data_IF_825900132862
#
_entry.id   IF_825900132862
#
_cell.length_a   1.000
_cell.length_b   1.000
_cell.length_c   1.000
_cell.angle_alpha   90.00
_cell.angle_beta   90.00
_cell.angle_gamma   90.00
#
_symmetry.space_group_name_H-M   'P 1'
#
loop_
_entity.id
_entity.type
_entity.pdbx_description
1 polymer ?
#
# COMPACT_ATOMS: atom_id res chain seq x y z
N UNK A 1 -8.59 -7.85 21.83
CA UNK A 1 -7.91 -7.87 21.21
C UNK A 1 -8.44 -8.92 19.89
N UNK A 2 -8.57 -8.20 18.88
CA UNK A 2 -9.08 -8.96 17.78
C UNK A 2 -7.93 -8.84 16.77
N UNK A 3 -7.17 -10.29 16.59
CA UNK A 3 -6.04 -10.39 15.62
C UNK A 3 -6.77 -10.53 14.29
N UNK A 4 -7.43 -9.50 13.83
CA UNK A 4 -6.88 -9.57 12.59
C UNK A 4 -6.46 -10.89 11.31
N UNK A 5 -6.52 -11.68 10.85
CA UNK A 5 -5.65 -12.73 10.36
C UNK A 5 -4.64 -12.11 9.88
N UNK A 6 -4.39 -11.29 9.86
CA UNK A 6 -2.69 -10.10 9.17
C UNK A 6 -2.68 -9.64 9.78
N UNK A 7 -2.89 -9.07 11.54
CA UNK A 7 -2.19 -8.84 12.16
C UNK A 7 -1.02 -9.42 12.88
N UNK A 8 0.24 -8.58 12.58
CA UNK A 8 1.18 -8.86 13.30
C UNK A 8 2.14 -10.24 13.05
N UNK A 9 1.86 -10.71 11.91
CA UNK A 9 2.49 -12.05 11.89
C UNK A 9 3.73 -12.46 11.35
N UNK A 10 4.76 -12.28 12.34
CA UNK A 10 6.01 -12.82 11.87
C UNK A 10 6.43 -14.19 11.14
N UNK A 11 5.76 -15.08 11.57
CA UNK A 11 5.86 -16.20 10.71
C UNK A 11 4.99 -16.33 9.70
N UNK A 12 4.26 -15.57 8.97
CA UNK A 12 3.86 -15.61 7.69
C UNK A 12 4.42 -14.41 7.06
N UNK A 13 5.03 -13.56 7.35
CA UNK A 13 5.99 -12.61 6.55
C UNK A 13 7.23 -13.41 6.18
N UNK A 14 7.86 -14.38 7.59
CA UNK A 14 8.87 -15.42 7.32
C UNK A 14 9.18 -16.31 6.34
N UNK A 15 8.14 -17.25 5.92
CA UNK A 15 7.37 -17.76 5.51
C UNK A 15 6.99 -17.08 3.94
N UNK A 16 7.01 -15.94 3.60
CA UNK A 16 6.76 -15.38 2.10
C UNK A 16 8.27 -14.82 1.66
N UNK A 17 9.46 -14.09 2.56
CA UNK A 17 10.22 -13.99 2.91
C UNK A 17 11.21 -15.17 2.04
N UNK A 18 11.46 -16.24 2.78
CA UNK A 18 11.71 -17.40 2.16
C UNK A 18 11.58 -17.96 0.63
N UNK A 19 9.83 -17.80 0.98
CA UNK A 19 9.76 -18.44 -0.67
C UNK A 19 10.38 -17.51 -1.36
N UNK A 20 10.16 -15.72 -1.20
CA UNK A 20 10.93 -15.28 -2.44
C UNK A 20 12.45 -15.74 -2.43
N UNK A 21 12.55 -15.71 -1.31
CA UNK A 21 14.42 -15.83 -1.57
C UNK A 21 14.97 -17.03 -2.20
N UNK A 22 14.19 -18.05 -2.08
CA UNK A 22 14.31 -19.31 -2.88
C UNK A 22 14.01 -19.46 -4.22
N UNK A 23 12.96 -18.62 -4.59
CA UNK A 23 12.44 -17.88 -5.95
C UNK A 23 13.21 -17.71 -6.73
N UNK A 24 14.21 -15.99 -6.22
CA UNK A 24 14.81 -15.57 -6.97
C UNK A 24 16.47 -16.52 -6.74
N UNK A 25 16.76 -16.49 -5.63
CA UNK A 25 17.81 -17.83 -6.35
C UNK A 25 18.41 -18.86 -7.26
N UNK A 26 16.78 -19.31 -7.95
CA UNK A 26 16.52 -20.69 -8.52
C UNK A 26 17.58 -20.26 -9.38
N UNK A 27 18.12 -21.22 -10.16
CA UNK A 27 19.08 -21.60 -11.09
C UNK A 27 18.30 -21.68 -12.41
N UNK A 28 19.05 -21.09 -13.09
CA UNK A 28 18.82 -20.52 -14.20
C UNK A 28 17.85 -19.07 -14.49
N UNK A 29 17.33 -18.42 -13.00
CA UNK A 29 17.01 -17.18 -12.95
C UNK A 29 17.52 -15.98 -13.85
N UNK A 30 16.82 -15.31 -14.84
CA UNK A 30 17.87 -14.09 -15.11
C UNK A 30 17.41 -12.81 -14.11
N UNK A 31 17.71 -11.67 -14.75
CA UNK A 31 17.39 -10.54 -13.91
C UNK A 31 15.97 -10.25 -13.83
N UNK A 32 16.00 -10.15 -15.52
CA UNK A 32 14.56 -9.84 -16.06
C UNK A 32 13.68 -10.79 -15.18
N UNK A 33 13.75 -12.11 -15.39
CA UNK A 33 12.65 -13.41 -14.71
C UNK A 33 13.01 -12.62 -12.80
N UNK A 34 13.48 -12.00 -12.51
CA UNK A 34 13.35 -11.99 -11.13
C UNK A 34 12.58 -10.15 -10.50
N UNK A 35 12.77 -9.58 -11.85
CA UNK A 35 12.42 -8.11 -11.78
C UNK A 35 10.59 -8.36 -11.98
N UNK A 36 10.42 -9.38 -12.78
CA UNK A 36 8.99 -10.22 -12.86
C UNK A 36 8.48 -10.30 -12.23
N UNK A 37 9.15 -11.31 -11.42
CA UNK A 37 8.69 -12.02 -10.22
C UNK A 37 8.59 -11.34 -8.97
N UNK A 38 9.41 -10.37 -8.40
CA UNK A 38 9.42 -9.28 -7.48
C UNK A 38 7.70 -8.36 -8.01
N UNK A 39 7.92 -7.81 -8.84
CA UNK A 39 6.67 -7.13 -9.82
C UNK A 39 5.32 -7.74 -9.56
N UNK A 40 5.05 -9.29 -9.26
CA UNK A 40 3.98 -10.08 -9.82
C UNK A 40 3.80 -10.26 -8.34
N UNK A 41 4.44 -10.55 -7.42
CA UNK A 41 4.53 -10.36 -6.03
C UNK A 41 3.54 -9.15 -5.24
N UNK A 42 4.54 -8.28 -5.85
CA UNK A 42 4.05 -6.89 -5.05
C UNK A 42 2.44 -6.57 -5.57
N UNK A 43 1.98 -6.88 -6.55
CA UNK A 43 0.72 -6.45 -7.08
C UNK A 43 -0.02 -7.82 -6.43
N UNK A 44 0.39 -8.64 -6.52
CA UNK A 44 -0.35 -9.97 -5.84
C UNK A 44 -0.56 -9.25 -3.90
N UNK A 45 0.53 -8.99 -3.56
CA UNK A 45 -0.17 -8.51 -1.90
C UNK A 45 -0.83 -7.22 -2.04
N UNK A 46 -0.76 -6.35 -3.21
CA UNK A 46 -1.39 -4.84 -3.22
C UNK A 46 -2.73 -4.88 -3.15
N UNK A 47 -3.59 -6.56 -4.06
CA UNK A 47 -4.88 -6.47 -4.40
C UNK A 47 -5.30 -7.57 -3.10
N UNK A 48 -4.51 -8.41 -2.49
CA UNK A 48 -4.98 -8.86 -1.30
C UNK A 48 -5.69 -7.65 -0.27
N UNK A 49 -4.31 -6.66 -0.18
CA UNK A 49 -4.89 -5.61 0.77
C UNK A 49 -5.97 -4.88 0.22
N UNK A 50 -5.98 -5.16 -0.68
CA UNK A 50 -7.04 -3.87 -1.75
C UNK A 50 -8.25 -4.90 -1.17
N UNK A 51 -8.67 -5.64 -1.69
CA UNK A 51 -9.62 -7.02 -1.24
C UNK A 51 -10.06 -6.78 0.02
N UNK A 52 -9.36 -7.36 1.03
CA UNK A 52 -9.53 -7.48 2.63
C UNK A 52 -9.66 -5.96 3.15
N UNK A 53 -9.21 -4.71 2.82
CA UNK A 53 -9.73 -3.40 3.10
C UNK A 53 -11.13 -2.96 2.65
N UNK A 54 -11.44 -3.49 1.75
CA UNK A 54 -13.05 -3.49 1.48
C UNK A 54 -13.81 -4.43 2.29
N UNK A 55 -13.39 -5.37 2.10
CA UNK A 55 -14.77 -5.83 2.99
C UNK A 55 -14.44 -6.22 4.54
N UNK A 56 -13.03 -5.24 4.82
CA UNK A 56 -12.97 -5.75 6.89
C UNK A 56 -14.48 -4.79 7.45
N UNK A 57 -15.01 -3.96 6.97
CA UNK A 57 -16.12 -3.93 7.57
C UNK A 57 -17.23 -4.29 7.41
N UNK A 58 -17.47 -5.50 6.35
CA UNK A 58 -18.60 -6.30 5.98
C UNK A 58 -18.41 -7.08 7.24
N UNK A 59 -17.39 -7.60 7.89
CA UNK A 59 -16.64 -8.97 8.78
C UNK A 59 -16.50 -8.20 9.71
N UNK A 60 -16.11 -6.92 10.22
CA UNK A 60 -16.37 -6.73 11.73
C UNK A 60 -17.24 -5.57 11.79
N UNK A 61 -17.95 -5.74 13.30
CA UNK A 61 -19.21 -5.09 13.66
C UNK A 61 -18.41 -3.90 14.33
N UNK A 62 -17.19 -3.55 14.60
CA UNK A 62 -16.34 -2.21 15.51
C UNK A 62 -16.14 -1.52 14.03
N UNK A 63 -15.89 0.30 13.99
CA UNK A 63 -16.09 1.20 13.57
C UNK A 63 -14.61 0.94 13.28
N UNK A 64 -13.84 0.52 14.06
CA UNK A 64 -12.58 0.93 13.83
C UNK A 64 -11.72 -0.15 12.68
N UNK A 65 -11.21 0.00 11.60
CA UNK A 65 -10.31 0.15 10.70
C UNK A 65 -9.13 0.09 11.19
N UNK A 66 -8.34 -1.25 11.29
CA UNK A 66 -6.70 -0.99 11.87
C UNK A 66 -6.07 -0.02 10.75
N UNK A 67 -6.14 0.18 10.12
CA UNK A 67 -5.78 0.85 8.72
C UNK A 67 -5.83 2.24 9.18
N UNK A 68 -5.29 2.73 9.97
CA UNK A 68 -4.62 4.40 9.93
C UNK A 68 -4.16 4.88 8.46
N UNK A 69 -4.53 6.10 8.39
CA UNK A 69 -4.01 7.26 6.97
C UNK A 69 -2.26 6.92 6.76
N UNK A 70 -2.08 6.21 7.48
CA UNK A 70 -0.24 6.43 7.89
C UNK A 70 0.27 5.26 7.84
N UNK A 71 0.31 4.06 6.77
CA UNK A 71 0.63 2.64 6.92
C UNK A 71 2.07 2.63 7.02
N UNK A 72 2.95 3.52 6.19
CA UNK A 72 4.65 3.85 6.12
C UNK A 72 4.73 4.69 7.59
N UNK A 73 6.08 4.77 8.26
CA UNK A 73 6.59 5.95 8.63
C UNK A 73 7.32 6.88 7.63
N UNK A 74 6.72 8.08 8.19
CA UNK A 74 6.44 9.50 6.94
C UNK A 74 8.31 10.11 7.47
N UNK A 75 8.06 10.63 9.00
CA UNK A 75 9.08 11.32 8.94
C UNK A 75 10.00 10.40 10.47
N UNK A 76 11.56 10.39 10.36
CA UNK A 76 12.28 9.98 11.60
C UNK A 76 13.42 11.10 12.15
N UNK A 77 14.16 11.31 13.21
CA UNK A 77 15.05 11.63 13.75
C UNK A 77 15.94 11.03 14.46
N UNK A 78 17.11 11.17 13.45
CA UNK A 78 18.37 10.65 13.84
C UNK A 78 18.85 11.01 15.35
N UNK A 79 20.15 10.00 15.51
CA UNK A 79 20.76 10.43 16.93
C UNK A 79 21.50 11.73 17.21
N UNK A 80 21.74 12.16 16.06
CA UNK A 80 21.85 13.67 16.02
C UNK A 80 21.14 14.84 16.26
N UNK A 81 19.33 14.76 15.86
CA UNK A 81 18.70 15.69 16.45
C UNK A 81 18.18 16.25 14.76
N UNK A 82 18.84 15.44 13.82
CA UNK A 82 18.10 15.63 12.32
C UNK A 82 16.73 14.90 12.13
N UNK A 83 15.79 16.12 11.22
CA UNK A 83 14.90 15.62 10.99
C UNK A 83 15.29 14.62 9.65
N UNK A 84 14.73 13.41 9.20
CA UNK A 84 14.45 13.03 7.71
C UNK A 84 12.80 12.50 7.61
N UNK A 85 12.78 13.46 6.33
CA UNK A 85 11.15 13.10 5.54
C UNK A 85 11.96 11.39 4.42
N UNK A 86 11.31 10.16 5.04
CA UNK A 86 11.19 8.72 4.61
C UNK A 86 10.56 8.97 3.06
N UNK A 87 8.89 9.73 3.08
CA UNK A 87 8.39 9.78 1.69
C UNK A 87 8.28 11.30 1.92
N UNK A 88 8.20 11.96 0.20
CA UNK A 88 8.61 13.37 0.14
C UNK A 88 7.17 13.37 -1.15
N UNK A 89 6.84 14.35 -1.30
CA UNK A 89 6.48 14.89 -2.91
C UNK A 89 6.85 14.79 -3.90
N UNK A 90 7.47 13.90 -4.49
CA UNK A 90 7.92 14.88 -5.79
C UNK A 90 7.52 15.99 -6.74
N UNK A 91 6.31 16.08 -6.52
CA UNK A 91 5.58 17.72 -7.07
C UNK A 91 4.58 16.70 -8.41
N UNK A 92 5.02 15.52 -8.65
CA UNK A 92 4.34 14.95 -10.12
C UNK A 92 2.96 14.24 -9.81
N UNK A 93 2.30 14.47 -10.84
CA UNK A 93 1.09 13.80 -10.93
C UNK A 93 1.06 12.46 -11.67
N UNK A 94 0.60 11.57 -11.01
CA UNK A 94 0.43 10.04 -11.90
C UNK A 94 -1.42 10.11 -12.33
N UNK A 95 -1.85 9.57 -13.36
CA UNK A 95 -3.31 9.28 -13.72
C UNK A 95 -2.62 7.52 -13.51
N UNK A 96 -3.78 7.17 -12.64
CA UNK A 96 -4.36 5.99 -12.10
C UNK A 96 -5.42 5.69 -13.05
N UNK A 97 -5.45 4.10 -13.57
CA UNK A 97 -6.32 3.63 -13.78
C UNK A 97 -7.26 2.45 -12.99
N UNK A 98 -8.73 3.00 -12.37
CA UNK A 98 -9.03 2.44 -11.55
C UNK A 98 -10.02 1.18 -12.40
N UNK A 99 -9.51 0.46 -13.44
CA UNK A 99 -9.75 -0.64 -13.95
C UNK A 99 -8.69 -1.72 -13.74
N UNK A 100 -7.33 -1.42 -13.82
CA UNK A 100 -6.24 -2.27 -13.65
C UNK A 100 -5.09 -2.31 -12.57
N UNK A 101 -5.33 -0.54 -12.28
CA UNK A 101 -4.44 -0.81 -10.87
C UNK A 101 -3.93 -0.79 -9.57
N UNK A 102 -3.70 -1.28 -8.69
CA UNK A 102 -3.78 -1.37 -7.40
C UNK A 102 -4.08 -0.10 -6.37
N UNK A 103 -5.39 -0.17 -6.22
CA UNK A 103 -5.95 1.08 -5.61
C UNK A 103 -6.37 0.90 -4.15
N UNK A 104 -5.96 0.89 -2.87
CA UNK A 104 -5.96 0.81 -1.61
C UNK A 104 -7.15 2.24 -1.53
N UNK A 105 -8.46 1.94 -1.68
CA UNK A 105 -9.46 2.69 -1.03
C UNK A 105 -10.04 2.35 0.39
N UNK A 106 -9.73 3.05 1.67
CA UNK A 106 -10.51 2.44 2.97
C UNK A 106 -11.90 3.12 2.74
N UNK A 107 -13.02 2.04 2.87
CA UNK A 107 -14.24 2.00 2.59
C UNK A 107 -14.63 2.33 4.77
N UNK A 108 -15.07 2.68 4.86
CA UNK A 108 -16.39 4.00 5.46
C UNK A 108 -16.93 3.34 7.16
N UNK A 109 -17.66 4.17 7.90
CA UNK A 109 -18.43 3.64 8.61
C UNK A 109 -19.52 2.92 8.25
N UNK A 110 -19.73 2.35 8.67
CA UNK A 110 -21.39 1.71 8.79
C UNK A 110 -22.35 2.18 8.13
N UNK A 111 -22.58 3.60 8.77
CA UNK A 111 -23.83 4.27 8.09
C UNK A 111 -23.76 4.67 6.82
N UNK A 112 -22.12 4.26 6.03
CA UNK A 112 -22.56 4.69 4.64
C UNK A 112 -22.89 3.84 3.40
N UNK A 113 -22.97 2.87 3.99
CA UNK A 113 -23.32 1.35 3.47
C UNK A 113 -24.48 1.93 2.34
N UNK A 114 -25.55 2.90 2.79
CA UNK A 114 -26.53 3.22 1.79
C UNK A 114 -25.97 3.90 0.63
N UNK A 115 -25.03 5.15 1.11
CA UNK A 115 -24.26 5.80 0.03
C UNK A 115 -23.45 4.85 -1.21
N UNK A 116 -23.22 3.60 -1.19
CA UNK A 116 -22.50 2.80 -2.00
C UNK A 116 -23.25 2.26 -3.08
N UNK A 117 -24.86 2.06 -2.48
CA UNK A 117 -25.65 1.53 -3.47
C UNK A 117 -25.84 2.53 -4.47
N UNK A 118 -26.45 3.48 -4.09
CA UNK A 118 -26.96 4.93 -5.00
C UNK A 118 -25.40 5.14 -5.77
N UNK A 119 -23.97 5.03 -5.34
CA UNK A 119 -22.84 5.49 -5.97
C UNK A 119 -22.68 4.46 -7.11
N UNK A 120 -23.07 3.18 -6.98
CA UNK A 120 -22.85 2.13 -7.66
C UNK A 120 -23.77 2.27 -8.94
N UNK A 121 -25.14 2.12 -8.47
CA UNK A 121 -25.89 2.64 -10.03
C UNK A 121 -25.69 3.90 -10.28
N UNK A 122 -25.09 5.23 -9.38
CA UNK A 122 -25.22 6.22 -10.19
C UNK A 122 -24.26 5.88 -11.65
N UNK A 123 -22.60 5.78 -10.67
CA UNK A 123 -21.09 5.32 -11.80
C UNK A 123 -21.37 4.54 -12.89
N UNK A 124 -22.44 3.23 -12.53
CA UNK A 124 -22.53 2.58 -13.38
C UNK A 124 -23.33 3.16 -14.85
N UNK A 125 -24.44 3.91 -14.38
CA UNK A 125 -25.51 4.70 -15.65
C UNK A 125 -24.41 5.68 -16.16
N UNK A 126 -23.63 6.86 -14.96
CA UNK A 126 -23.16 7.90 -15.76
C UNK A 126 -21.63 8.04 -15.87
N UNK A 127 -21.06 6.99 -15.68
CA UNK A 127 -19.51 6.88 -15.49
C UNK A 127 -19.28 7.66 -14.38
N UNK A 128 -17.85 6.87 -14.01
CA UNK A 128 -17.17 7.84 -12.91
C UNK A 128 -16.53 9.51 -13.53
N UNK A 129 -16.89 10.12 -12.66
CA UNK A 129 -16.88 12.22 -12.97
C UNK A 129 -15.62 11.78 -11.83
N UNK A 130 -13.91 12.48 -11.97
CA UNK A 130 -13.00 12.53 -11.38
C UNK A 130 -13.14 14.43 -10.32
N UNK A 131 -13.32 14.51 -9.42
CA UNK A 131 -13.14 16.01 -8.82
C UNK A 131 -12.24 15.83 -7.85
N UNK A 132 -10.68 16.77 -8.54
CA UNK A 132 -9.89 17.09 -7.80
C UNK A 132 -9.92 17.51 -6.50
N UNK A 133 -10.51 17.97 -6.00
CA UNK A 133 -10.95 18.65 -4.34
C UNK A 133 -11.23 17.03 -3.78
N UNK A 134 -12.03 16.22 -3.92
CA UNK A 134 -12.38 15.19 -3.20
C UNK A 134 -12.00 13.74 -3.49
N UNK A 135 -11.09 13.16 -4.49
CA UNK A 135 -10.33 12.63 -5.04
C UNK A 135 -8.87 12.89 -4.58
N UNK A 136 -8.30 12.26 -3.64
CA UNK A 136 -6.51 12.32 -3.21
C UNK A 136 -6.62 11.44 -2.90
N UNK A 137 -5.18 11.20 -3.30
CA UNK A 137 -4.24 9.78 -3.31
C UNK A 137 -2.92 9.84 -3.50
N UNK A 138 -2.10 8.96 -3.02
CA UNK A 138 -0.73 8.91 -2.88
C UNK A 138 -0.45 7.51 -3.94
N UNK A 139 0.81 7.81 -5.23
CA UNK A 139 1.06 6.67 -5.29
C UNK A 139 2.47 6.31 -4.85
N UNK A 140 2.85 5.29 -4.81
CA UNK A 140 4.27 4.23 -4.44
C UNK A 140 4.89 4.09 -5.39
N UNK A 141 5.57 4.40 -6.33
CA UNK A 141 6.12 4.30 -7.63
C UNK A 141 6.79 2.40 -7.75
N UNK A 142 7.61 2.38 -6.39
CA UNK A 142 8.47 1.09 -6.55
C UNK A 142 7.58 -0.79 -5.90
N UNK A 143 6.44 0.29 -4.98
CA UNK A 143 5.32 -0.72 -4.65
C UNK A 143 4.19 -1.49 -5.38
N UNK A 144 4.45 -0.18 -7.12
CA UNK A 144 3.39 -0.05 -7.51
C UNK A 144 1.67 -0.05 -7.00
N UNK A 145 1.35 0.65 -5.68
CA UNK A 145 0.09 1.12 -5.30
C UNK A 145 -0.19 2.37 -4.98
N UNK A 146 -1.30 2.36 -5.08
CA UNK A 146 -2.16 3.81 -5.00
C UNK A 146 -2.70 3.68 -3.38
N UNK A 147 -2.51 4.51 -2.67
CA UNK A 147 -3.45 4.80 -1.50
C UNK A 147 -4.37 6.16 -1.72
N UNK A 148 -5.74 5.97 -1.46
CA UNK A 148 -6.64 6.69 -1.00
C UNK A 148 -6.63 8.10 0.39
N UNK A 149 -6.74 8.92 0.18
CA UNK A 149 -6.60 9.61 1.43
C UNK A 149 -7.68 10.69 1.26
N UNK A 150 -8.70 10.50 -0.11
CA UNK A 150 -9.78 11.52 -0.10
C UNK A 150 -11.15 10.62 -1.17
N UNK A 151 -12.12 10.67 -0.97
CA UNK A 151 -12.93 10.14 -1.92
C UNK A 151 -12.97 8.76 -2.06
N UNK A 152 -12.74 7.96 -0.76
CA UNK A 152 -13.12 6.19 -0.69
C UNK A 152 -13.88 6.07 -1.80
N UNK A 153 -15.38 6.87 -1.10
CA UNK A 153 -16.59 5.88 -1.93
C UNK A 153 -16.49 5.90 -2.99
N UNK A 154 -16.38 6.66 -3.74
CA UNK A 154 -16.48 6.96 -5.37
C UNK A 154 -15.62 6.32 -6.07
N UNK A 155 -14.10 6.42 -5.52
CA UNK A 155 -13.17 5.68 -5.75
C UNK A 155 -13.31 4.10 -5.87
N UNK A 156 -13.57 3.59 -4.69
CA UNK A 156 -14.00 2.04 -4.14
C UNK A 156 -15.17 1.92 -5.29
N UNK A 157 -15.91 2.47 -5.76
CA UNK A 157 -17.45 1.93 -6.62
C UNK A 157 -16.59 1.88 -8.13
N UNK A 158 -15.95 2.89 -7.88
CA UNK A 158 -15.51 2.80 -9.51
C UNK A 158 -14.72 1.86 -9.68
N UNK A 159 -13.54 1.12 -9.15
CA UNK A 159 -12.52 0.31 -9.21
C UNK A 159 -13.28 -0.47 -9.46
N UNK A 160 -14.10 -1.01 -8.06
CA UNK A 160 -15.26 -2.38 -8.45
C UNK A 160 -15.94 -2.12 -9.56
N UNK A 161 -16.36 -1.30 -10.41
CA UNK A 161 -17.20 -1.04 -11.71
C UNK A 161 -16.03 -0.99 -13.17
N UNK A 162 -14.59 -0.82 -12.76
CA UNK A 162 -13.59 -0.75 -13.76
C UNK A 162 -13.82 0.09 -14.53
N UNK A 163 -14.13 1.50 -14.14
CA UNK A 163 -14.34 2.88 -14.71
C UNK A 163 -13.70 4.03 -14.26
N UNK A 164 -13.06 4.10 -15.14
CA UNK A 164 -12.99 5.84 -14.82
C UNK A 164 -11.18 5.92 -14.27
N UNK A 165 -10.70 7.34 -13.88
CA UNK A 165 -9.58 7.73 -13.33
C UNK A 165 -9.17 8.75 -12.57
N UNK A 166 -8.21 8.52 -11.60
CA UNK A 166 -7.88 9.28 -10.63
C UNK A 166 -6.22 10.16 -10.87
N UNK A 167 -5.88 11.61 -10.95
CA UNK A 167 -4.82 12.07 -10.64
C UNK A 167 -4.06 12.28 -9.24
N UNK A 168 -2.87 10.96 -8.83
CA UNK A 168 -2.89 11.32 -7.40
C UNK A 168 -1.33 11.66 -7.69
N UNK A 169 -0.92 12.52 -6.35
CA UNK A 169 0.89 12.44 -6.09
C UNK A 169 1.32 11.22 -6.67
N UNK A 170 2.60 11.52 -6.81
CA UNK A 170 3.44 10.68 -6.30
C UNK A 170 4.78 11.00 -5.42
N UNK A 171 5.26 9.92 -4.80
CA UNK A 171 6.24 9.67 -3.25
C UNK A 171 7.34 9.12 -3.92
N UNK A 172 8.20 9.89 -3.45
CA UNK A 172 9.72 9.31 -3.30
C UNK A 172 10.24 8.65 -2.45
N UNK A 173 9.82 7.23 -2.72
CA UNK A 173 10.69 6.25 -0.85
C UNK A 173 11.84 6.17 -1.11
N UNK A 174 12.85 6.63 -2.11
CA UNK A 174 14.18 6.20 -2.02
C UNK A 174 14.99 6.04 -0.66
N UNK A 175 14.47 7.64 -0.02
CA UNK A 175 14.69 7.85 1.32
C UNK A 175 14.57 6.55 2.28
N UNK A 176 13.55 5.96 2.26
CA UNK A 176 13.37 5.05 3.14
C UNK A 176 13.98 4.00 2.76
N UNK A 177 14.52 3.79 1.98
CA UNK A 177 15.12 2.01 1.65
C UNK A 177 16.45 2.49 2.06
N UNK A 178 17.03 3.90 2.26
CA UNK A 178 18.06 4.08 3.32
C UNK A 178 17.78 3.60 4.83
N UNK A 179 17.33 4.52 5.39
CA UNK A 179 17.20 4.35 6.56
C UNK A 179 15.79 3.56 7.28
N UNK A 180 15.42 2.71 6.66
CA UNK A 180 13.93 1.70 6.94
C UNK A 180 14.38 0.71 6.55
N UNK A 181 13.94 -0.29 7.77
CA UNK A 181 14.03 -1.90 7.49
C UNK A 181 13.11 -2.78 8.27
N UNK A 182 12.65 -3.85 7.91
CA UNK A 182 11.55 -4.35 8.43
C UNK A 182 12.05 -5.81 8.90
N UNK A 183 11.15 -6.47 10.00
CA UNK A 183 11.20 -7.88 10.41
C UNK A 183 9.72 -8.39 10.45
N UNK A 184 8.89 -7.56 9.76
CA UNK A 184 7.44 -7.94 9.30
C UNK A 184 6.57 -7.41 10.44
N UNK A 185 7.40 -7.34 11.73
CA UNK A 185 5.86 -6.88 12.66
C UNK A 185 6.56 -5.23 13.66
N UNK A 186 7.65 -4.89 13.11
CA UNK A 186 8.34 -3.49 13.24
C UNK A 186 8.65 -3.21 11.88
N UNK A 187 9.03 -1.71 11.92
CA UNK A 187 9.53 -0.62 11.15
C UNK A 187 11.06 -0.31 11.91
N UNK A 188 12.07 -1.02 11.57
CA UNK A 188 12.98 -0.79 11.91
C UNK A 188 13.73 0.48 11.64
N UNK A 189 14.80 1.66 12.24
CA UNK A 189 15.08 2.60 11.81
C UNK A 189 16.43 2.18 12.29
N UNK A 190 17.78 2.64 11.46
CA UNK A 190 18.84 2.69 11.46
C UNK A 190 19.70 4.00 12.08
N UNK A 191 20.47 4.38 13.19
CA UNK A 191 20.93 5.45 13.77
C UNK A 191 19.49 6.38 14.44
N UNK A 192 18.80 5.67 14.65
CA UNK A 192 17.56 6.92 15.43
C UNK A 192 17.01 7.00 16.55
N UNK A 193 16.74 7.86 17.58
CA UNK A 193 16.11 8.21 18.40
C UNK A 193 15.51 6.81 18.95
N UNK A 194 14.22 6.59 17.62
CA UNK A 194 13.50 5.47 18.06
C UNK A 194 13.84 4.48 17.26
N UNK A 195 14.00 3.70 17.85
CA UNK A 195 14.49 2.44 17.09
C UNK A 195 13.77 1.60 16.08
N UNK A 196 12.38 1.20 16.49
CA UNK A 196 11.34 0.80 15.33
C UNK A 196 10.18 1.17 15.90
N UNK A 197 9.09 1.40 15.13
CA UNK A 197 7.44 1.30 15.30
C UNK A 197 6.80 0.25 15.01
N UNK A 198 6.27 -0.61 15.65
CA UNK A 198 5.02 -1.56 15.57
C UNK A 198 4.27 -1.32 14.14
N UNK A 199 3.85 -2.36 13.26
CA UNK A 199 3.28 -2.62 11.93
C UNK A 199 1.76 -3.54 12.47
N UNK A 200 0.88 -2.68 11.93
CA UNK A 200 -0.44 -3.12 11.89
C UNK A 200 -0.90 -4.49 11.38
N UNK A 201 -0.05 -4.09 10.00
CA UNK A 201 -0.27 -5.84 8.74
C UNK A 201 0.90 -6.29 8.22
N UNK A 202 1.44 -7.04 8.47
CA UNK A 202 2.36 -7.46 7.60
C UNK A 202 2.73 -7.30 6.28
N UNK A 203 1.30 -7.26 5.68
CA UNK A 203 1.45 -7.40 4.30
C UNK A 203 2.39 -6.09 3.50
N UNK A 204 1.95 -5.08 4.67
CA UNK A 204 2.60 -3.85 3.66
C UNK A 204 4.26 -3.71 4.11
N UNK A 205 4.84 -4.67 5.61
CA UNK A 205 6.11 -4.86 5.76
C UNK A 205 6.52 -5.57 4.35
N UNK A 206 6.09 -6.55 3.84
CA UNK A 206 6.14 -7.43 2.43
C UNK A 206 6.38 -6.44 1.51
N UNK A 207 5.31 -5.76 1.42
CA UNK A 207 5.42 -4.25 -0.15
C UNK A 207 6.63 -3.59 0.01
N UNK A 208 6.94 -2.87 1.42
CA UNK A 208 8.24 -1.88 1.44
C UNK A 208 9.42 -2.84 1.30
N UNK A 209 9.42 -4.60 1.92
CA UNK A 209 10.75 -5.12 1.59
C UNK A 209 10.86 -5.41 0.23
N UNK A 210 9.95 -5.91 -0.42
CA UNK A 210 10.03 -6.42 -1.80
C UNK A 210 10.18 -5.35 -3.09
N UNK A 211 9.36 -4.02 -2.54
CA UNK A 211 10.05 -3.28 -3.11
C UNK A 211 11.59 -2.37 -3.28
N UNK A 212 11.66 -1.89 -2.45
CA UNK A 212 13.02 -2.35 -2.19
C UNK A 212 14.22 -3.26 -2.36
N UNK A 213 14.46 -4.57 -2.55
CA UNK A 213 14.88 -5.28 -3.62
C UNK A 213 14.40 -5.36 -5.01
N UNK A 214 13.33 -4.93 -5.84
CA UNK A 214 12.69 -4.61 -6.85
C UNK A 214 13.85 -3.56 -7.03
N UNK A 215 13.71 -2.45 -6.08
CA UNK A 215 14.68 -1.11 -6.59
C UNK A 215 16.09 -1.41 -6.73
N UNK A 216 16.62 -2.16 -5.90
CA UNK A 216 18.10 -2.15 -5.33
C UNK A 216 18.77 -3.34 -6.97
N UNK A 217 17.64 -4.29 -7.46
CA UNK A 217 17.92 -5.28 -8.45
C UNK A 217 18.07 -4.21 -9.49
N UNK A 218 16.88 -3.42 -9.98
CA UNK A 218 16.94 -2.13 -11.11
C UNK A 218 17.96 -1.64 -11.69
N UNK A 219 18.55 -1.09 -10.16
CA UNK A 219 19.75 -0.28 -10.20
C UNK A 219 20.84 -0.46 -10.14
N UNK A 220 21.35 -2.49 -10.12
CA UNK A 220 21.71 -2.90 -10.37
C UNK A 220 22.23 -3.40 -11.74
#
# INVERSE_FOLDING_TARGET
MNSGIYANNQNNYNQAMEYVRLTLERDGTTKEDNLLFLRFMLDSIGHDIETNTLLYYVYNANDNAPIGNRVFPHTIYLENGDEIQLFSDRFEKRKIDLATEVVIAQPWRKPSVSKVYDLLGSIDRNGFKYDYRNHRGTFYPYMNITIVSQGHHSISCSHYLKKGTINVNVYDIESAYKYVDTDGCYWLFNNCKNKKVEINDFRYALLFKLSKMYFELLNS
#
